data_IF_420369698378
#
_entry.id   IF_420369698378
#
_cell.length_a   1.000
_cell.length_b   1.000
_cell.length_c   1.000
_cell.angle_alpha   90.00
_cell.angle_beta   90.00
_cell.angle_gamma   90.00
#
_symmetry.space_group_name_H-M   'P 1'
#
loop_
_entity.id
_entity.type
_entity.pdbx_description
1 polymer ?
#
# COMPACT_ATOMS: atom_id res chain seq x y z
N UNK A 1 15.35 -1.61 37.51
CA UNK A 1 14.25 -1.14 36.96
C UNK A 1 15.32 0.34 36.26
N UNK A 2 14.88 -0.15 35.36
CA UNK A 2 15.40 0.71 34.29
C UNK A 2 14.18 1.94 33.82
N UNK A 3 14.69 3.15 34.39
CA UNK A 3 13.51 4.05 33.74
C UNK A 3 13.57 4.44 32.72
N UNK A 4 11.89 4.18 32.19
CA UNK A 4 11.75 4.25 31.34
C UNK A 4 10.87 5.51 30.50
N UNK A 5 12.33 5.78 29.81
CA UNK A 5 11.66 7.14 28.98
C UNK A 5 10.43 8.15 28.51
N UNK A 6 9.98 8.85 29.00
CA UNK A 6 8.91 9.53 28.70
C UNK A 6 9.11 9.67 27.16
N UNK A 7 7.52 9.56 26.45
CA UNK A 7 7.00 9.86 25.22
C UNK A 7 6.20 11.08 25.29
N UNK A 8 6.59 12.05 24.75
CA UNK A 8 6.23 13.57 24.11
C UNK A 8 5.46 13.41 23.15
N UNK A 9 4.14 13.28 22.60
CA UNK A 9 3.61 13.63 21.21
C UNK A 9 3.43 15.27 21.13
N UNK A 10 4.15 15.72 20.35
CA UNK A 10 4.08 17.00 20.29
C UNK A 10 2.98 16.66 18.79
N UNK A 11 1.55 17.68 19.45
CA UNK A 11 0.28 18.12 18.36
C UNK A 11 0.12 19.52 17.84
N UNK A 12 1.31 20.14 18.19
CA UNK A 12 1.03 21.89 18.14
C UNK A 12 1.89 22.41 16.64
N UNK A 13 2.08 21.42 15.84
CA UNK A 13 2.66 21.80 14.61
C UNK A 13 1.46 22.29 14.07
N UNK A 14 1.25 23.17 12.92
CA UNK A 14 0.02 23.61 11.67
C UNK A 14 0.40 24.04 10.79
N UNK A 15 -0.45 23.76 9.62
CA UNK A 15 -0.35 24.53 8.19
C UNK A 15 -1.08 25.31 8.20
N UNK A 16 -1.34 26.02 7.42
CA UNK A 16 -2.24 27.48 6.77
C UNK A 16 -3.50 26.94 6.85
N UNK A 17 -3.98 25.60 6.51
CA UNK A 17 -5.27 25.58 7.02
C UNK A 17 -6.26 24.41 8.51
N UNK A 18 -4.93 23.92 8.94
CA UNK A 18 -4.99 23.51 10.34
C UNK A 18 -4.10 23.33 10.86
N UNK A 19 -4.04 22.31 12.08
CA UNK A 19 -3.44 21.06 12.55
C UNK A 19 -2.94 20.09 11.90
N UNK A 20 -1.47 19.74 12.37
CA UNK A 20 -1.67 18.58 11.21
C UNK A 20 -2.14 17.40 11.74
N UNK A 21 -1.99 17.56 13.08
CA UNK A 21 -2.55 16.17 14.17
C UNK A 21 -3.93 15.95 13.61
N UNK A 22 -4.71 16.58 13.06
CA UNK A 22 -6.50 16.44 13.31
C UNK A 22 -6.79 16.41 11.43
N UNK A 23 -5.48 16.45 10.41
CA UNK A 23 -5.62 15.94 8.96
C UNK A 23 -6.72 14.73 9.09
N UNK A 24 -7.26 14.10 8.26
CA UNK A 24 -8.06 12.80 8.14
C UNK A 24 -7.10 12.00 7.12
N UNK A 25 -6.75 10.74 7.55
CA UNK A 25 -5.92 9.76 6.64
C UNK A 25 -6.96 8.72 7.08
N UNK A 26 -7.25 8.18 5.84
CA UNK A 26 -8.57 6.94 5.64
C UNK A 26 -9.71 6.80 6.68
N UNK A 27 -10.30 7.95 6.54
CA UNK A 27 -11.29 8.42 7.85
C UNK A 27 -11.27 8.18 9.04
N UNK A 28 -9.37 8.55 9.48
CA UNK A 28 -9.04 9.12 11.25
C UNK A 28 -8.28 10.43 11.00
N UNK A 29 -7.95 10.88 12.02
CA UNK A 29 -7.51 11.75 12.49
C UNK A 29 -5.72 11.43 12.63
N UNK A 30 -5.17 12.37 11.36
CA UNK A 30 -3.61 11.96 11.98
C UNK A 30 -3.23 11.65 13.18
N UNK A 31 -3.13 11.81 14.11
CA UNK A 31 -2.88 11.55 15.66
C UNK A 31 -3.06 10.15 16.10
N UNK A 32 -4.22 9.67 15.21
CA UNK A 32 -4.57 8.30 15.35
C UNK A 32 -3.54 7.37 15.55
N UNK A 33 -3.05 7.52 14.31
CA UNK A 33 -2.01 6.82 13.83
C UNK A 33 -0.56 6.76 14.74
N UNK A 34 -0.24 7.76 15.32
CA UNK A 34 1.13 8.27 16.11
C UNK A 34 0.42 7.46 17.57
N UNK A 35 -0.77 7.54 17.80
CA UNK A 35 -1.66 6.31 19.13
C UNK A 35 -1.56 5.28 18.79
N UNK A 36 -1.52 4.44 17.99
CA UNK A 36 -1.53 3.17 17.40
C UNK A 36 0.23 2.55 17.43
N UNK A 37 1.11 3.89 16.96
CA UNK A 37 2.68 3.42 17.05
C UNK A 37 2.80 3.27 18.48
N UNK A 38 2.58 4.40 19.22
CA UNK A 38 2.88 4.34 20.54
C UNK A 38 2.70 3.06 21.48
N UNK A 39 1.33 3.08 21.25
CA UNK A 39 0.76 1.47 22.03
C UNK A 39 1.34 0.70 21.47
N UNK A 40 1.99 0.31 20.27
CA UNK A 40 2.46 -0.83 19.61
C UNK A 40 4.00 -0.73 20.06
N UNK A 41 4.52 -0.28 20.26
CA UNK A 41 5.17 0.52 21.31
C UNK A 41 5.61 -0.33 22.71
N UNK A 42 4.52 -0.23 23.41
CA UNK A 42 4.13 -0.52 25.00
C UNK A 42 4.20 0.72 25.85
N UNK A 43 4.47 2.00 25.34
CA UNK A 43 4.66 3.11 25.49
C UNK A 43 3.37 4.01 26.25
N UNK A 44 2.21 3.92 26.15
CA UNK A 44 1.02 3.98 26.60
C UNK A 44 1.30 4.62 28.06
N UNK A 45 1.83 3.87 28.83
CA UNK A 45 1.66 4.17 30.41
C UNK A 45 2.44 5.77 30.33
N UNK A 46 3.25 5.82 29.66
CA UNK A 46 4.27 6.67 29.57
C UNK A 46 4.29 8.02 28.61
N UNK A 47 2.94 7.89 27.70
CA UNK A 47 2.99 9.12 26.86
C UNK A 47 2.00 10.20 27.48
N UNK A 48 2.77 11.66 26.46
CA UNK A 48 2.23 12.79 26.94
C UNK A 48 1.58 13.66 26.19
N UNK A 49 0.76 13.94 25.66
CA UNK A 49 0.26 14.21 24.43
C UNK A 49 0.33 15.93 24.79
N UNK A 50 1.30 17.11 23.85
CA UNK A 50 1.00 18.09 24.09
C UNK A 50 0.35 19.18 22.79
N UNK A 51 -0.39 19.75 23.52
CA UNK A 51 -1.27 20.48 22.83
C UNK A 51 -1.94 22.04 22.79
N UNK A 52 -2.00 22.40 21.70
CA UNK A 52 -2.11 23.80 21.99
C UNK A 52 -3.85 24.32 22.43
N UNK A 53 -3.65 25.14 23.88
CA UNK A 53 -4.52 25.63 24.34
C UNK A 53 -6.07 25.96 23.72
N UNK A 54 -5.91 26.39 21.90
CA UNK A 54 -7.18 26.42 21.49
C UNK A 54 -7.95 25.05 20.73
N UNK A 55 -6.72 23.88 21.20
CA UNK A 55 -7.53 22.73 20.58
C UNK A 55 -7.48 21.40 21.52
N UNK A 56 -6.96 21.95 22.76
CA UNK A 56 -7.51 21.09 23.87
C UNK A 56 -8.51 19.79 23.65
N UNK A 57 -9.40 20.75 23.63
CA UNK A 57 -10.44 19.51 24.02
C UNK A 57 -10.98 18.62 22.43
N UNK A 58 -10.30 18.89 21.83
CA UNK A 58 -10.52 18.15 20.47
C UNK A 58 -9.73 17.35 20.57
N UNK A 59 -8.22 18.00 20.98
CA UNK A 59 -6.79 16.24 21.22
C UNK A 59 -7.44 15.47 22.55
N UNK A 60 -8.24 15.84 23.27
CA UNK A 60 -8.25 14.97 24.21
C UNK A 60 -9.78 14.29 24.16
N UNK A 61 -10.65 14.43 23.13
CA UNK A 61 -11.60 13.65 22.51
C UNK A 61 -11.01 12.82 21.76
N UNK A 62 -10.56 13.09 20.53
CA UNK A 62 -9.61 11.92 19.86
C UNK A 62 -9.09 11.21 20.89
N UNK A 63 -7.85 11.12 21.81
CA UNK A 63 -7.30 10.77 22.96
C UNK A 63 -8.01 9.32 23.53
N UNK A 64 -8.69 9.96 24.22
CA UNK A 64 -9.97 9.67 25.07
C UNK A 64 -10.65 8.17 24.26
N UNK A 65 -10.98 8.53 23.16
CA UNK A 65 -11.75 7.45 22.30
C UNK A 65 -10.91 6.76 21.61
N UNK A 66 -9.45 6.81 21.83
CA UNK A 66 -8.34 5.45 21.30
C UNK A 66 -8.51 4.55 22.02
N UNK A 67 -8.84 3.07 21.81
CA UNK A 67 -9.26 2.23 22.65
C UNK A 67 -8.31 1.47 23.50
N UNK A 68 -6.86 1.88 23.03
CA UNK A 68 -5.31 1.52 23.34
C UNK A 68 -4.89 3.07 24.63
N UNK A 69 -5.63 3.87 24.25
CA UNK A 69 -4.85 5.32 25.24
C UNK A 69 -5.67 6.11 25.68
N UNK A 70 -6.56 5.48 26.19
CA UNK A 70 -7.87 6.20 26.86
C UNK A 70 -7.23 7.39 28.40
N UNK A 71 -5.81 6.27 29.01
CA UNK A 71 -5.45 6.67 29.74
C UNK A 71 -4.57 7.84 29.96
N UNK A 72 -4.00 8.49 28.33
CA UNK A 72 -2.77 9.13 28.06
C UNK A 72 -3.60 10.59 28.68
N UNK A 73 -2.21 11.02 29.03
CA UNK A 73 -2.40 12.85 29.49
C UNK A 73 -2.10 14.02 28.33
N UNK A 74 -3.16 14.33 28.38
CA UNK A 74 -2.95 15.86 27.64
C UNK A 74 -3.10 17.42 28.45
N UNK A 75 -1.60 17.82 27.98
CA UNK A 75 -1.38 18.86 28.45
C UNK A 75 -0.98 20.51 27.74
N UNK A 76 -1.64 21.37 28.34
CA UNK A 76 -0.89 22.41 26.78
C UNK A 76 0.27 23.10 26.95
N UNK A 77 0.65 23.17 28.99
CA UNK A 77 2.47 23.10 29.29
C UNK A 77 3.22 22.12 29.32
N UNK A 78 4.59 22.01 28.75
CA UNK A 78 5.08 20.36 29.07
C UNK A 78 5.62 21.00 30.14
N UNK A 79 5.59 19.73 31.04
CA UNK A 79 6.79 19.95 32.12
C UNK A 79 8.52 19.33 31.38
N UNK A 80 8.77 20.14 32.60
CA UNK A 80 10.69 20.17 32.57
C UNK A 80 11.14 18.26 32.58
N UNK A 81 10.59 18.25 31.12
CA UNK A 81 11.61 16.63 31.28
C UNK A 81 12.60 16.70 29.98
N UNK A 82 13.53 16.93 30.51
CA UNK A 82 15.37 16.98 29.67
C UNK A 82 15.25 16.00 28.60
N UNK A 83 15.19 14.33 29.69
CA UNK A 83 14.98 13.03 28.87
C UNK A 83 14.01 13.02 28.34
N UNK A 84 12.85 13.45 27.81
CA UNK A 84 11.68 12.48 27.05
C UNK A 84 11.73 12.39 25.96
N UNK A 85 11.25 11.82 25.04
CA UNK A 85 11.45 11.81 23.85
C UNK A 85 10.76 12.38 22.77
N UNK A 86 10.53 13.49 22.37
CA UNK A 86 10.09 14.22 21.36
C UNK A 86 9.69 13.69 20.12
N UNK A 87 8.47 13.08 19.82
CA UNK A 87 7.36 12.62 18.55
C UNK A 87 6.85 14.08 18.38
N UNK A 88 7.10 14.31 16.66
CA UNK A 88 6.27 15.53 16.44
C UNK A 88 5.54 15.00 15.06
N UNK A 89 4.08 15.45 15.11
CA UNK A 89 3.49 15.28 14.28
C UNK A 89 3.38 15.40 12.88
N UNK A 90 4.63 16.61 12.72
CA UNK A 90 4.41 17.31 11.32
C UNK A 90 5.92 16.28 10.89
N UNK A 91 6.02 15.32 11.18
CA UNK A 91 7.02 14.22 10.41
C UNK A 91 6.34 12.59 10.38
N UNK A 92 6.46 11.74 9.23
CA UNK A 92 6.05 10.81 8.71
C UNK A 92 7.54 9.60 9.74
N UNK A 93 7.12 8.80 10.55
CA UNK A 93 7.93 8.06 11.06
C UNK A 93 7.84 6.46 10.08
N UNK A 94 8.63 5.96 9.88
CA UNK A 94 8.95 4.40 9.91
C UNK A 94 8.49 3.62 10.88
N UNK A 95 7.35 3.16 11.47
CA UNK A 95 7.06 2.29 11.93
C UNK A 95 7.50 1.32 12.93
N UNK A 96 7.78 0.57 12.43
CA UNK A 96 9.04 -0.80 12.77
C UNK A 96 10.78 -0.07 13.34
N UNK A 97 10.91 0.75 13.06
CA UNK A 97 12.46 1.82 13.44
C UNK A 97 11.56 2.75 14.47
N UNK A 98 10.69 3.32 14.69
CA UNK A 98 9.88 4.06 15.84
C UNK A 98 9.71 2.85 17.32
N UNK A 99 9.07 1.87 16.84
CA UNK A 99 8.64 0.98 17.68
C UNK A 99 10.13 0.49 18.20
N UNK A 100 11.06 0.57 17.25
CA UNK A 100 12.41 -0.07 18.14
C UNK A 100 12.93 1.17 19.17
N UNK A 101 12.68 2.66 18.09
CA UNK A 101 13.58 3.75 18.63
C UNK A 101 12.80 3.65 20.29
N UNK A 102 11.37 3.90 20.51
CA UNK A 102 10.93 4.19 21.55
C UNK A 102 11.07 2.98 22.78
N UNK A 103 11.52 1.74 22.07
CA UNK A 103 11.61 1.10 23.29
C UNK A 103 13.16 1.10 23.99
N UNK A 104 13.73 1.89 23.17
CA UNK A 104 15.17 2.23 23.42
C UNK A 104 15.15 3.14 24.30
N UNK A 105 16.29 3.59 25.47
CA UNK A 105 16.53 4.37 26.58
C UNK A 105 17.48 5.36 25.90
N UNK A 106 17.99 5.20 24.56
CA UNK A 106 19.03 6.28 24.36
C UNK A 106 18.88 6.35 22.34
N UNK A 107 17.74 6.05 22.12
CA UNK A 107 17.11 5.84 20.74
C UNK A 107 16.62 7.59 20.27
N UNK A 108 17.39 7.51 18.74
CA UNK A 108 17.02 9.01 18.29
C UNK A 108 16.03 8.77 17.18
N UNK A 109 14.80 9.82 17.15
CA UNK A 109 13.70 9.56 16.67
C UNK A 109 14.30 10.15 14.72
N UNK A 110 15.50 10.64 14.59
CA UNK A 110 16.05 11.12 13.08
C UNK A 110 16.11 9.71 12.38
N UNK A 111 16.61 8.43 13.18
CA UNK A 111 16.95 7.16 12.16
C UNK A 111 15.88 6.55 12.07
N UNK A 112 14.49 6.89 12.50
CA UNK A 112 13.24 6.36 12.16
C UNK A 112 12.05 7.37 11.11
N UNK A 113 12.97 8.65 10.90
CA UNK A 113 12.14 9.68 10.14
C UNK A 113 12.14 9.97 8.76
N UNK A 114 10.98 9.61 8.08
CA UNK A 114 11.01 9.13 6.71
C UNK A 114 11.38 10.57 5.79
N UNK A 115 10.57 11.76 6.24
CA UNK A 115 10.04 12.60 5.76
C UNK A 115 9.81 14.18 6.81
N UNK A 116 9.87 15.21 7.01
CA UNK A 116 9.14 16.13 7.60
C UNK A 116 8.29 17.09 6.06
N UNK A 117 6.68 16.94 6.92
CA UNK A 117 5.57 17.67 6.61
C UNK A 117 5.47 19.33 6.28
N UNK A 118 5.75 19.79 5.46
CA UNK A 118 6.08 21.31 5.43
C UNK A 118 4.69 22.17 5.03
N UNK A 119 3.77 21.02 4.64
CA UNK A 119 2.69 21.85 3.54
C UNK A 119 0.91 20.34 3.95
N UNK A 120 -0.05 20.92 3.48
CA UNK A 120 -0.96 20.12 3.78
C UNK A 120 -0.93 18.97 2.36
N UNK A 121 -0.09 19.26 1.43
CA UNK A 121 0.23 18.47 0.02
C UNK A 121 0.91 17.36 0.76
N UNK A 122 1.76 17.55 1.89
CA UNK A 122 2.53 16.56 2.04
C UNK A 122 1.80 15.77 2.68
N UNK A 123 0.87 15.58 3.39
CA UNK A 123 0.04 14.66 4.14
C UNK A 123 -0.03 13.45 3.45
N UNK A 124 -0.33 13.53 2.01
CA UNK A 124 0.29 12.52 0.87
C UNK A 124 1.07 11.10 1.44
N UNK A 125 2.01 12.31 1.68
CA UNK A 125 3.11 10.94 1.91
C UNK A 125 3.35 10.35 2.85
N UNK A 126 2.31 10.87 4.41
CA UNK A 126 1.87 10.79 5.61
C UNK A 126 0.99 9.11 5.04
N UNK A 127 0.19 9.64 4.72
CA UNK A 127 -1.11 8.81 3.90
C UNK A 127 -0.51 7.51 3.14
N UNK A 128 0.22 7.90 2.02
CA UNK A 128 1.13 6.56 1.43
C UNK A 128 2.44 5.81 2.18
N UNK A 129 2.68 6.48 3.45
CA UNK A 129 3.43 5.37 4.14
C UNK A 129 2.79 4.83 5.09
N UNK A 130 1.37 5.24 5.47
CA UNK A 130 1.07 4.41 6.39
C UNK A 130 0.19 3.73 5.82
N UNK A 131 -0.30 3.94 4.18
CA UNK A 131 -0.06 2.90 3.40
C UNK A 131 0.53 1.48 3.38
N UNK A 132 1.44 1.95 2.96
CA UNK A 132 3.18 0.47 3.00
C UNK A 132 3.00 0.02 4.11
N UNK A 133 3.20 0.46 5.20
CA UNK A 133 3.24 0.19 6.68
C UNK A 133 1.86 -0.75 6.86
N UNK A 134 0.93 -0.19 6.41
CA UNK A 134 -0.85 -1.18 6.92
C UNK A 134 -0.80 -1.85 5.48
N UNK A 135 0.19 -2.26 4.52
CA UNK A 135 0.14 -3.48 3.95
C UNK A 135 -0.35 -2.75 2.17
N UNK A 136 -0.18 -1.41 2.10
CA UNK A 136 0.07 -0.62 1.03
C UNK A 136 1.16 -0.76 -0.18
N UNK A 137 0.89 -1.57 -1.50
CA UNK A 137 1.99 -2.15 -2.37
C UNK A 137 2.86 -1.27 -2.85
N UNK A 138 2.41 0.14 -2.43
CA UNK A 138 3.75 0.78 -3.50
C UNK A 138 5.66 0.62 -2.82
N UNK A 139 6.89 0.64 -3.74
CA UNK A 139 7.99 0.08 -3.34
C UNK A 139 8.83 0.84 -3.57
N UNK A 140 10.12 0.80 -3.39
CA UNK A 140 11.20 1.84 -3.56
C UNK A 140 11.21 2.49 -4.97
N UNK A 141 10.90 1.81 -5.95
CA UNK A 141 11.11 2.19 -7.19
C UNK A 141 9.75 3.56 -7.73
N UNK A 142 8.70 3.30 -7.31
CA UNK A 142 7.80 4.41 -7.13
C UNK A 142 8.33 5.39 -6.59
N UNK A 143 8.86 5.56 -5.14
CA UNK A 143 9.17 6.70 -4.41
C UNK A 143 10.52 6.93 -4.95
N UNK A 144 11.06 6.64 -5.24
CA UNK A 144 12.78 7.39 -5.79
C UNK A 144 12.64 7.55 -7.38
N UNK A 145 11.80 6.56 -8.01
CA UNK A 145 11.98 7.14 -9.52
C UNK A 145 11.00 7.57 -10.24
N UNK A 146 10.02 7.14 -10.18
CA UNK A 146 8.57 7.12 -10.86
C UNK A 146 7.73 8.50 -10.19
N UNK A 147 7.96 8.39 -8.74
CA UNK A 147 7.12 9.91 -8.30
C UNK A 147 8.16 11.11 -9.01
N UNK A 148 9.51 11.25 -8.30
CA UNK A 148 10.57 12.47 -8.95
C UNK A 148 10.21 12.47 -10.36
N UNK A 149 9.93 11.74 -11.57
CA UNK A 149 9.69 11.83 -12.45
C UNK A 149 8.53 12.03 -12.75
N UNK A 150 7.27 11.33 -12.43
CA UNK A 150 5.58 12.29 -12.24
C UNK A 150 5.72 13.67 -11.90
N UNK A 151 5.64 14.05 -10.87
CA UNK A 151 6.05 15.77 -10.01
C UNK A 151 7.04 16.07 -11.23
N UNK A 152 7.64 15.88 -11.85
CA UNK A 152 8.42 16.64 -12.53
C UNK A 152 7.99 17.33 -14.17
N UNK A 153 6.95 16.19 -14.69
CA UNK A 153 5.90 15.80 -15.58
C UNK A 153 5.27 16.93 -15.13
N UNK A 154 4.36 16.35 -14.29
CA UNK A 154 2.84 17.61 -13.66
C UNK A 154 3.05 18.85 -13.40
N UNK A 155 4.64 19.19 -13.42
CA UNK A 155 4.92 20.83 -13.01
C UNK A 155 4.87 21.14 -14.36
N UNK A 156 5.03 20.45 -15.65
CA UNK A 156 5.10 21.01 -16.87
C UNK A 156 3.63 20.93 -17.66
N UNK A 157 2.72 20.04 -16.89
CA UNK A 157 1.21 19.51 -17.31
C UNK A 157 -0.42 20.82 -16.64
N UNK A 158 0.75 21.25 -15.53
CA UNK A 158 -0.57 21.55 -14.48
C UNK A 158 -0.50 22.97 -15.03
N UNK A 159 0.09 23.93 -15.53
CA UNK A 159 -0.31 24.93 -16.38
C UNK A 159 -1.66 25.15 -17.73
N UNK A 160 -1.38 23.89 -18.04
CA UNK A 160 -1.85 23.48 -19.38
C UNK A 160 -3.37 23.41 -19.43
N UNK A 161 -3.84 23.61 -18.32
CA UNK A 161 -5.25 22.99 -17.99
C UNK A 161 -5.84 21.59 -18.52
N UNK A 162 -4.78 20.65 -18.72
CA UNK A 162 -5.31 19.18 -18.99
C UNK A 162 -5.87 18.68 -16.91
N UNK A 163 -6.86 18.16 -17.06
CA UNK A 163 -7.56 17.13 -15.93
C UNK A 163 -6.75 16.37 -15.80
N UNK A 164 -6.97 15.82 -14.07
CA UNK A 164 -6.51 14.39 -13.51
C UNK A 164 -7.14 13.34 -14.38
N UNK A 165 -8.23 13.48 -14.39
CA UNK A 165 -9.06 12.17 -15.63
C UNK A 165 -8.83 11.89 -16.96
N UNK A 166 -7.94 13.47 -17.82
CA UNK A 166 -7.78 13.41 -19.07
C UNK A 166 -6.11 12.36 -18.96
N UNK A 167 -5.74 12.92 -18.03
CA UNK A 167 -4.36 11.68 -18.09
C UNK A 167 -4.57 10.51 -17.95
N UNK A 168 -5.71 10.62 -17.06
CA UNK A 168 -6.26 8.59 -16.38
C UNK A 168 -6.67 8.23 -18.65
N UNK A 169 -7.34 8.96 -18.57
CA UNK A 169 -8.01 8.55 -20.35
C UNK A 169 -6.91 8.36 -21.12
N UNK A 170 -5.60 8.98 -21.26
CA UNK A 170 -4.37 8.58 -21.86
C UNK A 170 -3.76 7.42 -21.75
N UNK A 171 -4.26 6.77 -20.39
CA UNK A 171 -3.28 5.78 -19.96
C UNK A 171 -4.13 4.51 -20.49
N UNK A 172 -5.49 4.55 -20.08
CA UNK A 172 -6.66 3.85 -20.33
C UNK A 172 -6.09 3.82 -22.31
N UNK A 173 -5.65 4.37 -23.69
CA UNK A 173 -5.43 4.81 -24.91
C UNK A 173 -4.09 3.64 -25.07
N UNK A 174 -3.13 3.57 -24.11
CA UNK A 174 -2.40 3.00 -23.71
C UNK A 174 -2.83 1.35 -24.09
N UNK A 175 -3.35 0.86 -23.01
CA UNK A 175 -3.76 -0.49 -23.11
C UNK A 175 -3.71 -1.04 -24.32
N UNK A 176 -5.00 -1.12 -25.07
CA UNK A 176 -4.57 -1.90 -26.58
C UNK A 176 -3.82 -1.50 -27.55
N UNK A 177 -2.85 -0.34 -27.53
CA UNK A 177 -1.45 -0.46 -27.97
C UNK A 177 -0.77 -1.42 -27.73
N UNK A 178 -0.76 -1.66 -26.17
CA UNK A 178 0.44 -2.52 -25.73
C UNK A 178 0.16 -3.82 -25.76
N UNK A 179 -1.30 -3.87 -26.09
CA UNK A 179 -1.73 -5.40 -26.04
C UNK A 179 -1.24 -5.78 -27.73
N UNK A 180 -1.84 -5.11 -28.59
CA UNK A 180 -1.53 -5.29 -29.82
C UNK A 180 0.16 -5.71 -30.15
N UNK A 181 1.02 -4.75 -29.43
CA UNK A 181 2.31 -4.93 -29.72
C UNK A 181 2.96 -6.40 -28.98
N UNK A 182 1.99 -6.25 -27.86
CA UNK A 182 2.89 -8.08 -27.34
C UNK A 182 2.40 -9.38 -28.19
N UNK A 183 1.46 -9.11 -28.61
CA UNK A 183 0.38 -10.33 -29.68
C UNK A 183 1.47 -10.42 -30.86
N UNK A 184 2.15 -9.30 -32.00
CA UNK A 184 2.57 -9.22 -33.12
C UNK A 184 4.07 -9.87 -33.00
N UNK A 185 4.52 -10.22 -31.68
CA UNK A 185 5.48 -10.82 -31.47
C UNK A 185 6.96 -10.90 -32.21
N UNK A 186 7.25 -9.65 -32.20
CA UNK A 186 8.40 -9.28 -33.15
C UNK A 186 9.17 -8.71 -32.09
N UNK A 187 10.41 -8.55 -31.50
CA UNK A 187 11.70 -7.62 -30.49
C UNK A 187 11.32 -6.61 -30.88
N UNK A 188 11.29 -5.44 -32.02
CA UNK A 188 10.70 -4.32 -31.37
C UNK A 188 9.27 -4.04 -30.89
N UNK A 189 8.06 -4.67 -31.44
CA UNK A 189 6.96 -4.46 -30.92
C UNK A 189 6.98 -5.17 -29.52
N UNK A 190 7.76 -6.07 -28.84
CA UNK A 190 8.27 -6.51 -27.99
C UNK A 190 8.93 -5.45 -26.56
N UNK A 191 9.74 -4.68 -27.30
CA UNK A 191 10.39 -3.47 -26.77
C UNK A 191 9.35 -2.20 -26.51
N UNK A 192 8.81 -1.57 -27.60
CA UNK A 192 8.31 -1.44 -27.64
C UNK A 192 6.80 -1.27 -26.19
N UNK A 193 6.09 -2.82 -26.51
CA UNK A 193 5.59 -2.74 -25.47
C UNK A 193 5.77 -2.56 -24.22
N UNK A 194 6.97 -3.14 -23.67
CA UNK A 194 7.90 -2.41 -22.98
C UNK A 194 7.88 -1.31 -22.02
N UNK A 195 8.43 -0.61 -23.21
CA UNK A 195 8.00 0.97 -22.68
C UNK A 195 6.52 1.73 -22.62
N UNK A 196 5.60 1.07 -23.24
CA UNK A 196 3.97 1.75 -23.22
C UNK A 196 3.77 1.26 -21.53
N UNK A 197 4.28 0.14 -21.26
CA UNK A 197 3.90 -0.68 -19.56
C UNK A 197 4.26 0.33 -19.13
N UNK A 198 5.83 0.96 -18.95
CA UNK A 198 6.48 1.67 -18.21
C UNK A 198 5.62 3.49 -18.28
N UNK A 199 5.65 3.81 -19.49
CA UNK A 199 4.56 5.04 -19.76
C UNK A 199 3.63 5.15 -19.07
N UNK A 200 2.36 3.77 -19.36
CA UNK A 200 1.23 3.46 -18.35
C UNK A 200 1.20 3.89 -17.04
N UNK A 201 2.22 3.07 -16.27
CA UNK A 201 2.37 3.34 -14.92
C UNK A 201 2.98 4.69 -14.63
N UNK A 202 3.80 5.16 -15.54
CA UNK A 202 4.39 6.78 -14.92
C UNK A 202 2.98 7.54 -15.16
N UNK A 203 1.76 7.63 -16.33
CA UNK A 203 0.52 8.10 -16.42
C UNK A 203 -0.17 7.96 -15.41
N UNK A 204 -0.39 6.86 -14.47
CA UNK A 204 -1.23 6.44 -13.32
C UNK A 204 -0.67 7.17 -12.10
N UNK A 205 0.54 7.42 -11.81
CA UNK A 205 1.51 8.31 -10.69
C UNK A 205 1.24 9.87 -11.11
N UNK A 206 1.17 9.85 -12.56
CA UNK A 206 1.04 11.26 -12.80
C UNK A 206 -0.82 12.03 -12.42
N UNK A 207 -1.46 11.05 -12.97
CA UNK A 207 -2.52 11.88 -12.47
C UNK A 207 -3.23 11.67 -10.78
N UNK A 208 -2.48 11.17 -9.99
CA UNK A 208 -3.00 11.25 -8.74
C UNK A 208 -1.91 12.25 -8.47
N UNK A 209 -0.79 12.41 -8.59
CA UNK A 209 -0.04 13.49 -8.83
C UNK A 209 -0.47 15.34 -8.91
N UNK A 210 -0.96 14.93 -10.00
CA UNK A 210 -1.73 16.19 -10.85
C UNK A 210 -2.89 16.62 -9.85
N UNK A 211 -3.72 15.13 -9.22
CA UNK A 211 -5.36 15.72 -8.93
C UNK A 211 -4.56 16.16 -7.56
N UNK A 212 -4.06 15.70 -6.93
CA UNK A 212 -3.55 16.52 -5.79
C UNK A 212 -3.02 17.91 -5.73
N UNK A 213 -2.28 18.05 -6.34
CA UNK A 213 -1.63 19.82 -6.91
C UNK A 213 -2.77 20.64 -7.70
N UNK A 214 -3.61 20.13 -8.13
CA UNK A 214 -4.47 20.90 -8.29
C UNK A 214 -5.78 20.90 -7.29
N UNK A 215 -5.40 20.25 -6.17
CA UNK A 215 -6.79 20.33 -4.96
C UNK A 215 -7.94 19.81 -5.78
N UNK A 216 -8.08 18.67 -6.87
CA UNK A 216 -9.68 18.15 -7.10
C UNK A 216 -9.44 16.17 -6.84
N UNK A 217 -8.93 15.74 -5.96
CA UNK A 217 -9.37 14.55 -5.75
C UNK A 217 -10.64 14.33 -6.29
N UNK A 218 -11.27 12.90 -6.42
CA UNK A 218 -12.43 12.65 -6.49
C UNK A 218 -12.82 11.07 -6.53
N UNK A 219 -14.03 10.99 -5.70
CA UNK A 219 -14.36 9.71 -6.04
C UNK A 219 -14.15 8.64 -6.95
N UNK A 220 -14.69 9.68 -8.34
CA UNK A 220 -14.93 9.37 -9.71
C UNK A 220 -13.75 8.52 -10.32
N UNK A 221 -12.54 10.11 -9.84
CA UNK A 221 -11.18 9.84 -10.16
C UNK A 221 -10.46 8.45 -9.55
N UNK A 222 -10.85 8.09 -8.70
CA UNK A 222 -9.92 6.86 -7.96
C UNK A 222 -10.93 6.15 -8.54
N UNK A 223 -12.25 5.63 -8.75
CA UNK A 223 -12.95 4.80 -9.01
C UNK A 223 -12.66 4.53 -10.73
N UNK A 224 -12.37 5.59 -11.68
CA UNK A 224 -11.86 5.24 -13.05
C UNK A 224 -10.36 4.83 -13.23
N UNK A 225 -9.43 5.57 -12.27
CA UNK A 225 -7.96 5.14 -12.01
C UNK A 225 -8.14 3.56 -11.72
N UNK A 226 -8.81 3.20 -11.09
CA UNK A 226 -9.05 1.27 -10.45
C UNK A 226 -9.56 0.42 -11.74
N UNK A 227 -10.50 1.02 -12.55
CA UNK A 227 -11.10 0.47 -13.58
C UNK A 227 -9.81 0.37 -14.88
N UNK A 228 -9.08 1.34 -14.84
CA UNK A 228 -8.46 1.33 -16.28
C UNK A 228 -6.84 0.49 -15.93
N UNK A 229 -6.72 0.22 -15.02
CA UNK A 229 -5.58 -0.26 -13.89
C UNK A 229 -6.14 -1.76 -14.09
N UNK A 230 -7.22 -2.27 -13.76
CA UNK A 230 -8.01 -3.38 -14.12
C UNK A 230 -7.66 -3.78 -15.39
N UNK A 231 -8.07 -3.36 -15.91
CA UNK A 231 -8.90 -3.64 -17.84
C UNK A 231 -7.02 -3.64 -18.18
N UNK A 232 -5.98 -2.86 -17.57
CA UNK A 232 -4.38 -3.50 -17.89
C UNK A 232 -4.58 -4.70 -17.62
N UNK A 233 -4.25 -4.91 -16.44
CA UNK A 233 -3.96 -6.41 -15.80
C UNK A 233 -4.90 -7.10 -16.90
N UNK A 234 -6.16 -7.48 -16.99
CA UNK A 234 -6.55 -8.20 -17.76
C UNK A 234 -6.67 -8.45 -18.96
N UNK A 235 -5.83 -7.15 -19.71
CA UNK A 235 -5.66 -7.31 -21.23
C UNK A 235 -4.23 -7.50 -21.08
N UNK A 236 -3.29 -7.61 -20.23
CA UNK A 236 -2.03 -8.35 -20.23
C UNK A 236 -2.16 -9.69 -20.07
N UNK A 237 -2.92 -9.79 -19.13
CA UNK A 237 -3.09 -11.64 -19.12
C UNK A 237 -3.62 -12.38 -20.41
N UNK A 238 -5.05 -11.56 -21.04
CA UNK A 238 -4.85 -12.27 -22.48
C UNK A 238 -3.82 -11.88 -23.30
N UNK A 239 -3.39 -10.71 -23.46
CA UNK A 239 -2.16 -10.35 -25.10
C UNK A 239 -0.63 -11.50 -24.81
N UNK A 240 -0.55 -11.56 -23.13
CA UNK A 240 0.83 -12.69 -23.03
C UNK A 240 0.16 -14.18 -23.68
N UNK A 241 -0.88 -14.26 -23.18
CA UNK A 241 -1.40 -15.87 -23.73
C UNK A 241 -1.41 -15.51 -25.09
N UNK A 242 -2.02 -15.30 -25.82
CA UNK A 242 -2.02 -14.80 -27.22
C UNK A 242 -0.72 -15.05 -28.07
N UNK A 243 0.20 -13.49 -27.62
CA UNK A 243 1.54 -14.24 -28.02
C UNK A 243 2.32 -15.56 -27.80
N UNK A 244 2.02 -16.06 -26.56
CA UNK A 244 2.88 -16.96 -26.27
C UNK A 244 2.30 -18.39 -27.44
N UNK A 245 0.52 -18.73 -27.12
CA UNK A 245 0.24 -19.66 -28.10
C UNK A 245 0.82 -19.12 -29.52
N UNK A 246 1.09 -18.11 -30.12
CA UNK A 246 1.01 -17.63 -31.47
C UNK A 246 2.80 -18.09 -31.34
N UNK A 247 3.46 -17.53 -30.64
CA UNK A 247 5.09 -17.33 -30.26
C UNK A 247 5.60 -19.42 -30.70
N UNK A 248 5.11 -19.80 -29.90
CA UNK A 248 5.32 -21.17 -29.51
C UNK A 248 4.60 -22.07 -30.57
N UNK A 249 3.42 -22.00 -31.20
CA UNK A 249 2.66 -22.76 -32.23
C UNK A 249 1.80 -23.84 -31.53
N UNK A 250 1.35 -23.71 -30.27
CA UNK A 250 1.33 -24.27 -29.46
C UNK A 250 0.02 -23.93 -28.60
N UNK A 251 -1.11 -25.04 -28.42
CA UNK A 251 -2.30 -24.46 -27.80
C UNK A 251 -1.73 -24.17 -26.23
N UNK A 252 -0.96 -25.66 -25.80
CA UNK A 252 -0.53 -25.75 -24.14
C UNK A 252 -0.23 -24.17 -23.19
N UNK A 253 0.23 -22.80 -23.97
CA UNK A 253 0.10 -21.57 -22.70
C UNK A 253 -1.44 -20.98 -23.00
N UNK A 254 -2.53 -21.39 -23.38
CA UNK A 254 -3.63 -21.34 -22.86
C UNK A 254 -4.12 -21.64 -21.79
N UNK A 255 -3.71 -22.84 -21.37
CA UNK A 255 -4.16 -23.17 -20.12
C UNK A 255 -3.87 -22.38 -19.28
N UNK A 256 -2.95 -22.19 -18.93
CA UNK A 256 -1.92 -21.33 -17.56
C UNK A 256 -2.16 -19.93 -18.08
N UNK A 257 -2.65 -19.18 -19.17
CA UNK A 257 -3.02 -18.46 -19.41
C UNK A 257 -4.59 -17.62 -18.85
N UNK A 258 -5.52 -18.95 -18.74
CA UNK A 258 -6.36 -18.89 -18.60
C UNK A 258 -6.68 -19.34 -17.18
N UNK A 259 -5.80 -19.63 -16.36
CA UNK A 259 -5.73 -19.97 -15.06
C UNK A 259 -5.30 -18.50 -14.27
N UNK A 260 -4.81 -18.00 -15.20
CA UNK A 260 -4.16 -16.46 -14.50
C UNK A 260 -5.65 -15.65 -14.73
N UNK A 261 -6.03 -15.55 -15.85
CA UNK A 261 -7.23 -14.60 -15.95
C UNK A 261 -8.63 -14.75 -14.69
N UNK A 262 -8.70 -16.30 -15.13
CA UNK A 262 -9.95 -16.43 -14.18
C UNK A 262 -10.00 -16.29 -12.35
N UNK A 263 -8.06 -16.85 -12.02
CA UNK A 263 -7.77 -16.49 -10.48
C UNK A 263 -7.36 -14.74 -10.43
N UNK A 264 -7.12 -13.96 -11.27
CA UNK A 264 -7.26 -12.73 -11.02
C UNK A 264 -8.39 -12.56 -11.04
N UNK A 265 -9.44 -12.10 -11.74
CA UNK A 265 -10.57 -11.88 -12.09
C UNK A 265 -11.33 -12.39 -10.15
N UNK A 266 -11.20 -13.63 -9.66
CA UNK A 266 -12.07 -14.03 -8.85
C UNK A 266 -11.28 -13.03 -7.56
N UNK A 267 -10.16 -12.95 -7.37
CA UNK A 267 -9.32 -12.25 -6.80
C UNK A 267 -9.74 -10.72 -6.29
N UNK A 268 -9.87 -10.12 -7.67
CA UNK A 268 -9.98 -8.56 -7.57
C UNK A 268 -11.49 -8.52 -7.47
N UNK A 269 -12.75 -9.21 -8.05
CA UNK A 269 -13.77 -9.34 -7.27
C UNK A 269 -14.33 -9.38 -5.78
N UNK A 270 -13.24 -10.27 -5.34
CA UNK A 270 -13.98 -10.49 -3.94
C UNK A 270 -13.26 -9.46 -2.89
N UNK A 271 -11.85 -8.72 -3.54
CA UNK A 271 -11.76 -7.11 -2.98
C UNK A 271 -12.98 -6.38 -3.17
N UNK A 272 -13.41 -6.10 -4.63
CA UNK A 272 -14.33 -4.71 -4.91
C UNK A 272 -15.83 -5.61 -3.84
N UNK A 273 -16.13 -6.72 -3.71
CA UNK A 273 -16.89 -7.52 -2.31
C UNK A 273 -16.57 -6.38 -1.02
N UNK A 274 -15.55 -6.83 -0.76
CA UNK A 274 -15.34 -6.94 0.49
C UNK A 274 -15.40 -5.27 0.96
N UNK A 275 -14.63 -4.59 -0.11
CA UNK A 275 -14.52 -2.98 -0.07
C UNK A 275 -16.38 -2.67 -0.03
N UNK A 276 -17.12 -2.88 -0.81
CA UNK A 276 -18.73 -2.66 -0.74
C UNK A 276 -18.75 -2.63 -0.07
N UNK A 277 -18.75 -4.14 0.86
CA UNK A 277 -19.39 -4.33 2.38
C UNK A 277 -18.53 -3.71 2.93
N UNK A 278 -18.10 -2.79 3.17
CA UNK A 278 -17.05 -1.69 4.38
C UNK A 278 -16.33 -2.55 4.97
N UNK A 279 -16.03 -3.81 4.89
CA UNK A 279 -15.19 -5.22 5.55
C UNK A 279 -13.65 -4.25 5.82
N UNK A 280 -13.48 -3.25 7.12
CA UNK A 280 -12.41 -3.17 7.23
C UNK A 280 -11.41 -3.98 7.60
N UNK A 281 -10.23 -3.96 7.17
CA UNK A 281 -8.91 -4.58 7.19
C UNK A 281 -8.12 -3.54 8.32
N UNK A 282 -8.50 -4.49 9.61
CA UNK A 282 -7.03 -4.46 10.57
C UNK A 282 -5.97 -5.10 9.84
N UNK A 283 -4.76 -4.47 9.69
CA UNK A 283 -4.07 -5.64 9.36
C UNK A 283 -3.36 -6.47 10.24
N UNK A 284 -4.33 -6.88 11.89
CA UNK A 284 -4.52 -8.53 12.16
C UNK A 284 -5.34 -8.62 10.94
N UNK A 285 -4.36 -9.77 9.85
CA UNK A 285 -4.12 -10.65 9.53
C UNK A 285 -3.91 -11.78 11.04
N UNK A 286 -5.10 -11.94 11.49
CA UNK A 286 -4.99 -13.31 12.33
C UNK A 286 -3.78 -13.93 11.83
N UNK A 287 -2.69 -13.67 12.95
CA UNK A 287 -1.93 -14.60 13.26
C UNK A 287 -2.38 -15.81 13.70
N UNK A 288 -3.05 -16.37 13.14
CA UNK A 288 -2.89 -17.92 12.80
C UNK A 288 -1.77 -18.21 12.36
N UNK A 289 -1.23 -18.26 12.97
CA UNK A 289 0.51 -19.56 13.41
C UNK A 289 -0.47 -20.63 12.96
N UNK A 290 -1.13 -20.83 12.34
CA UNK A 290 -0.99 -22.72 12.04
C UNK A 290 0.37 -22.91 12.14
N UNK A 291 0.85 -23.00 13.24
CA UNK A 291 2.74 -23.98 13.53
C UNK A 291 2.22 -25.73 12.84
N UNK A 292 2.30 -25.20 11.43
CA UNK A 292 2.18 -26.60 10.32
C UNK A 292 3.90 -26.71 10.74
N UNK A 293 4.48 -27.34 12.00
CA UNK A 293 5.88 -27.79 12.04
C UNK A 293 6.37 -28.76 11.17
N UNK A 294 6.31 -28.03 9.56
CA UNK A 294 7.05 -28.69 8.65
C UNK A 294 8.16 -28.09 8.46
N UNK A 295 9.39 -29.08 8.02
CA UNK A 295 10.53 -29.46 7.77
C UNK A 295 11.21 -28.30 7.06
N UNK A 296 12.22 -27.54 7.17
CA UNK A 296 12.88 -26.66 6.37
C UNK A 296 13.33 -26.85 4.80
N UNK A 297 12.66 -28.16 4.61
CA UNK A 297 13.12 -28.63 3.00
C UNK A 297 12.02 -29.23 2.75
N UNK A 298 10.68 -28.99 2.51
CA UNK A 298 9.59 -29.41 1.96
C UNK A 298 8.26 -28.66 1.44
N UNK A 299 6.99 -28.77 1.97
CA UNK A 299 5.89 -28.16 1.50
C UNK A 299 5.83 -26.81 2.13
N UNK A 300 6.24 -26.64 3.69
CA UNK A 300 6.00 -25.71 4.07
C UNK A 300 7.28 -24.02 3.66
N UNK A 301 8.75 -25.15 2.71
CA UNK A 301 9.39 -23.97 2.30
C UNK A 301 8.95 -23.33 1.28
N UNK A 302 8.01 -24.44 0.18
CA UNK A 302 7.41 -23.98 -0.66
C UNK A 302 6.17 -22.75 -0.44
N UNK A 303 5.66 -23.04 0.94
CA UNK A 303 4.28 -22.22 0.79
C UNK A 303 5.14 -20.88 1.82
N UNK A 304 6.49 -20.96 2.10
CA UNK A 304 7.07 -19.89 2.63
C UNK A 304 7.65 -18.91 1.85
N UNK A 305 7.76 -19.38 0.70
CA UNK A 305 8.48 -18.65 -0.58
C UNK A 305 7.41 -18.20 -1.21
N UNK A 306 5.87 -18.69 -1.49
CA UNK A 306 4.62 -18.37 -1.88
C UNK A 306 4.06 -17.16 -1.47
N UNK A 307 4.42 -17.34 -0.19
CA UNK A 307 3.97 -15.74 1.12
C UNK A 307 4.77 -15.04 0.77
N UNK A 308 6.44 -15.25 0.49
CA UNK A 308 7.49 -13.85 0.09
C UNK A 308 7.15 -13.74 -1.32
N UNK A 309 7.04 -14.47 -1.69
CA UNK A 309 6.35 -13.83 -3.75
C UNK A 309 5.15 -13.46 -3.40
N UNK A 310 4.54 -13.34 -3.22
CA UNK A 310 2.62 -13.15 -2.96
C UNK A 310 2.85 -11.64 -2.56
N UNK A 311 3.87 -11.15 -1.47
CA UNK A 311 3.76 -10.17 -1.18
C UNK A 311 5.31 -9.09 -1.87
N UNK A 312 5.52 -9.99 -2.58
CA UNK A 312 7.09 -9.22 -3.75
C UNK A 312 6.33 -9.05 -4.55
N UNK A 313 5.28 -9.76 -5.55
CA UNK A 313 4.93 -9.59 -6.70
C UNK A 313 3.36 -8.95 -6.68
N UNK A 314 2.63 -8.35 -5.41
CA UNK A 314 1.87 -7.61 -5.59
C UNK A 314 2.51 -6.26 -5.74
N UNK A 315 3.20 -5.88 -5.79
CA UNK A 315 3.94 -5.09 -5.99
C UNK A 315 4.31 -4.24 -7.78
N UNK A 316 3.17 -3.07 -8.36
CA UNK A 316 2.64 -2.76 -9.48
C UNK A 316 4.63 -2.98 -10.18
N UNK A 317 5.70 -2.53 -9.57
CA UNK A 317 7.59 -2.83 -10.61
C UNK A 317 7.92 -3.90 -10.74
N UNK A 318 7.27 -4.65 -9.90
CA UNK A 318 8.12 -6.08 -10.24
C UNK A 318 7.07 -6.45 -11.16
N UNK A 319 5.89 -6.39 -10.92
CA UNK A 319 4.99 -6.83 -12.07
C UNK A 319 5.36 -6.63 -14.01
N UNK A 320 5.53 -5.43 -13.69
CA UNK A 320 6.06 -4.38 -15.07
C UNK A 320 7.71 -4.73 -15.15
N UNK A 321 8.65 -5.26 -13.92
CA UNK A 321 9.75 -5.60 -14.60
C UNK A 321 9.80 -7.28 -15.33
N UNK A 322 9.21 -8.14 -14.70
CA UNK A 322 8.86 -9.30 -15.67
C UNK A 322 7.72 -9.62 -16.67
N UNK A 323 7.27 -8.42 -16.71
CA UNK A 323 6.24 -8.71 -18.12
C UNK A 323 7.76 -7.57 -19.42
N UNK A 324 8.20 -6.71 -18.87
CA UNK A 324 9.39 -6.33 -19.52
C UNK A 324 10.63 -7.18 -20.12
N UNK A 325 11.18 -7.85 -18.94
CA UNK A 325 11.91 -8.76 -19.10
C UNK A 325 11.78 -9.93 -20.33
N UNK A 326 10.73 -10.61 -19.54
CA UNK A 326 9.69 -11.72 -20.89
C UNK A 326 9.45 -11.33 -21.63
N UNK A 327 9.56 -9.98 -22.32
CA UNK A 327 9.13 -9.27 -23.71
C UNK A 327 10.05 -8.97 -24.87
N UNK A 328 11.09 -8.58 -24.20
CA UNK A 328 12.64 -8.44 -24.50
C UNK A 328 13.80 -9.52 -24.61
N UNK A 329 12.92 -10.83 -23.85
CA UNK A 329 13.76 -12.08 -24.15
C UNK A 329 13.00 -12.82 -24.66
N UNK A 330 11.62 -12.95 -25.32
CA UNK A 330 10.51 -13.89 -25.95
C UNK A 330 10.42 -14.59 -25.10
N UNK A 331 10.49 -14.12 -24.10
CA UNK A 331 9.93 -16.08 -23.40
C UNK A 331 8.09 -15.46 -22.38
N UNK A 332 7.33 -14.96 -23.30
CA UNK A 332 6.03 -14.86 -23.09
C UNK A 332 5.46 -15.92 -22.50
N UNK A 333 5.35 -16.96 -22.96
CA UNK A 333 5.52 -18.34 -22.20
C UNK A 333 5.74 -18.35 -20.81
N UNK A 334 7.23 -18.00 -20.72
CA UNK A 334 7.24 -18.07 -19.19
C UNK A 334 6.12 -17.23 -18.00
N UNK A 335 6.15 -15.99 -19.06
CA UNK A 335 5.44 -15.09 -17.86
C UNK A 335 4.12 -15.69 -18.04
N UNK A 336 3.56 -15.93 -18.69
CA UNK A 336 2.13 -16.42 -18.79
C UNK A 336 1.94 -18.23 -17.57
N UNK A 337 2.92 -18.59 -17.45
CA UNK A 337 3.06 -19.94 -16.83
C UNK A 337 3.01 -19.02 -14.85
N UNK A 338 4.04 -17.91 -14.84
CA UNK A 338 4.91 -17.41 -13.77
C UNK A 338 3.35 -16.69 -13.50
N UNK A 339 2.35 -16.11 -13.93
CA UNK A 339 1.22 -15.72 -13.66
C UNK A 339 0.12 -16.43 -12.88
N UNK A 340 -0.03 -17.01 -13.61
CA UNK A 340 -1.20 -18.14 -13.17
C UNK A 340 -0.63 -18.75 -12.06
N UNK A 341 0.39 -19.46 -11.78
CA UNK A 341 0.77 -19.95 -10.77
C UNK A 341 0.65 -18.95 -9.35
N UNK A 342 1.14 -17.48 -9.78
CA UNK A 342 1.54 -16.81 -8.56
C UNK A 342 -0.66 -16.03 -8.55
N UNK A 343 -1.31 -16.20 -9.47
CA UNK A 343 -2.71 -15.61 -9.12
C UNK A 343 -3.45 -17.03 -8.86
N UNK A 344 -3.17 -18.43 -9.44
CA UNK A 344 -3.76 -19.52 -8.90
C UNK A 344 -3.32 -19.31 -7.28
N UNK A 345 -2.38 -19.41 -6.63
CA UNK A 345 -2.01 -19.29 -5.27
C UNK A 345 -2.81 -18.29 -4.34
N UNK A 346 -2.92 -17.55 -4.93
CA UNK A 346 -3.63 -16.11 -4.20
C UNK A 346 -4.84 -16.52 -4.50
N UNK A 347 -5.87 -16.99 -4.90
CA UNK A 347 -7.02 -17.71 -5.22
C UNK A 347 -6.97 -18.94 -3.98
N UNK A 348 -6.21 -19.55 -4.40
CA UNK A 348 -6.63 -20.71 -3.27
C UNK A 348 -6.26 -20.18 -1.95
N UNK A 349 -5.23 -19.28 -1.35
CA UNK A 349 -5.32 -18.10 -0.18
C UNK A 349 -6.89 -18.10 -0.04
N UNK A 350 -7.29 -17.30 -0.81
CA UNK A 350 -8.78 -16.52 -0.95
C UNK A 350 -9.52 -17.43 -0.18
N UNK A 351 -9.79 -18.80 -0.69
CA UNK A 351 -10.59 -19.52 -0.53
C UNK A 351 -10.56 -20.25 1.08
N UNK A 352 -9.36 -20.41 1.44
CA UNK A 352 -9.04 -20.66 2.79
C UNK A 352 -9.13 -20.04 3.58
N UNK A 353 -9.20 -18.27 3.21
CA UNK A 353 -9.47 -17.69 4.55
C UNK A 353 -11.01 -17.85 4.51
N UNK A 354 -11.57 -17.66 3.52
CA UNK A 354 -13.06 -17.53 3.62
C UNK A 354 -13.56 -18.93 4.17
N UNK A 355 -12.81 -19.86 4.14
CA UNK A 355 -13.41 -21.27 4.88
C UNK A 355 -12.82 -21.34 6.24
N UNK A 356 -12.34 -20.37 6.53
CA UNK A 356 -11.75 -20.57 7.68
C UNK A 356 -11.93 -18.89 9.37
N UNK A 357 -12.86 -18.23 7.57
CA UNK A 357 -13.75 -17.28 8.53
C UNK A 357 -15.15 -17.91 8.95
N UNK A 358 -16.00 -18.54 8.24
CA UNK A 358 -16.73 -19.53 7.78
C UNK A 358 -16.68 -20.47 9.52
N UNK A 359 -15.81 -20.94 9.47
CA UNK A 359 -15.89 -22.55 10.46
C UNK A 359 -15.51 -21.80 12.08
N UNK A 360 -15.50 -20.78 12.08
CA UNK A 360 -14.96 -19.82 13.48
C UNK A 360 -16.57 -19.22 14.04
N UNK A 361 -17.47 -18.93 12.56
CA UNK A 361 -18.74 -18.76 13.21
C UNK A 361 -19.77 -19.95 13.42
N UNK A 362 -19.26 -21.06 12.76
CA UNK A 362 -20.31 -21.88 13.39
C UNK A 362 -19.60 -22.90 14.48
N UNK A 363 -18.37 -22.57 15.33
CA UNK A 363 -18.00 -23.04 16.57
C UNK A 363 -18.20 -22.38 17.54
N UNK A 364 -19.35 -22.69 18.71
CA UNK A 364 -19.91 -21.94 19.85
C UNK A 364 -18.16 -21.65 20.89
N UNK A 365 -18.26 -20.23 21.16
CA UNK A 365 -17.21 -20.30 21.78
C UNK A 365 -17.05 -21.08 23.58
N UNK A 366 -16.29 -22.20 23.57
CA UNK A 366 -15.69 -22.88 24.72
C UNK A 366 -16.27 -21.64 25.57
N UNK A 367 -16.91 -22.31 26.54
CA UNK A 367 -16.71 -21.19 27.87
C UNK A 367 -15.05 -21.43 28.96
N UNK A 368 -15.24 -20.56 28.12
CA UNK A 368 -13.68 -20.03 29.70
C UNK A 368 -13.46 -20.81 30.68
N UNK A 369 -12.58 -21.82 31.03
CA UNK A 369 -12.38 -22.66 32.27
C UNK A 369 -11.00 -21.74 33.22
#
# INVERSE_FOLDING_TARGET
MSLERPVVLDTTPKFDAGLVALYEIRGHPWLWFFLDMVADAGATGRLIVLARSENKQEIERIVSSHPRCEGASVVIDLPDLPEALQVRTDRVYTRHLFIRVVRSSHGDLSKATVSTLEGPEDMQIAEDITERETGGNRTVLVHYFYRPLATRLVALVAPTGITPNAITLMSLIIVPVTAVFIVLDNYWFGVSAAVLLQLFFTLDVMDGVLARKLKQPSKFGYWFDTMVDTMLDASMAVAFTIGAVLNTGSFWPAIPGAIWLIAMSAVWSNGLIETAAGINHTPRTAGITVAVRTSRFGIGGVLRLARKTTWALGKPEIVLAVFGIGLVLGVEWAVVVFFALFHGYNLLRMFQLAYLRYRRLELPSSPSR
#
